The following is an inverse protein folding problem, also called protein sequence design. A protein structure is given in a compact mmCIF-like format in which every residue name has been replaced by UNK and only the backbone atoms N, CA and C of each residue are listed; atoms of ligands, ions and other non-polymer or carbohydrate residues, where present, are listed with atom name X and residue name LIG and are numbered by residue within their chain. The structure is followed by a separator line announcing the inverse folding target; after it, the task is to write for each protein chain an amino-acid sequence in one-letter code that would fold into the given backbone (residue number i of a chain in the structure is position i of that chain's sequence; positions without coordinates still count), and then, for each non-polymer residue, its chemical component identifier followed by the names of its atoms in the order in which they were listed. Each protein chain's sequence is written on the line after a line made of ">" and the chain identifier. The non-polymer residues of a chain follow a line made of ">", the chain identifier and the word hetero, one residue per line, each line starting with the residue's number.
data_IF_449685357936
#
_entry.id   IF_449685357936
#
_cell.length_a   1.000
_cell.length_b   1.000
_cell.length_c   1.000
_cell.angle_alpha   90.00
_cell.angle_beta   90.00
_cell.angle_gamma   90.00
#
_symmetry.space_group_name_H-M   'P 1'
#
loop_
_entity.id
_entity.type
_entity.pdbx_description
1 polymer ?
#
# COMPACT_ATOMS: atom_id res chain seq x y z
N UNK A 1 70.81 -11.86 -19.88
CA UNK A 1 71.42 -10.63 -19.43
C UNK A 1 70.60 -10.43 -18.58
N UNK A 2 70.65 -9.57 -17.35
CA UNK A 2 70.12 -9.25 -16.36
C UNK A 2 69.32 -8.64 -16.50
N UNK A 3 67.98 -8.13 -15.91
CA UNK A 3 67.65 -6.89 -15.16
C UNK A 3 66.59 -7.37 -14.25
N UNK A 4 66.70 -7.56 -12.87
CA UNK A 4 65.57 -7.82 -12.00
C UNK A 4 64.88 -6.37 -11.49
N UNK A 5 63.27 -6.29 -11.12
CA UNK A 5 62.88 -5.16 -10.62
C UNK A 5 61.93 -5.94 -9.23
N UNK A 6 62.41 -5.76 -8.09
CA UNK A 6 62.06 -5.87 -6.98
C UNK A 6 60.60 -5.72 -6.26
N UNK A 7 60.17 -6.97 -5.60
CA UNK A 7 58.73 -5.90 -4.70
C UNK A 7 59.54 -5.66 -3.63
N UNK A 8 58.58 -4.55 -2.91
CA UNK A 8 58.35 -4.01 -2.03
C UNK A 8 56.92 -3.87 -1.61
N UNK A 9 56.49 -4.15 -0.86
CA UNK A 9 55.54 -4.68 -0.17
C UNK A 9 54.67 -3.74 0.78
N UNK A 10 52.92 -3.26 0.73
CA UNK A 10 52.22 -3.15 1.83
C UNK A 10 50.80 -4.27 1.44
N UNK A 11 51.21 -5.06 2.45
CA UNK A 11 49.43 -5.59 3.12
C UNK A 11 48.98 -4.95 3.88
N UNK A 12 47.86 -3.92 2.88
CA UNK A 12 46.99 -3.42 3.85
C UNK A 12 46.11 -4.42 3.79
N UNK A 13 45.74 -4.89 5.47
CA UNK A 13 44.47 -5.58 6.06
C UNK A 13 43.41 -4.47 6.30
N UNK A 14 43.17 -4.52 5.54
CA UNK A 14 41.61 -3.37 5.75
C UNK A 14 40.54 -4.03 6.58
N UNK A 15 40.66 -4.52 7.95
CA UNK A 15 39.65 -5.00 8.47
C UNK A 15 38.13 -4.37 8.92
N UNK A 16 37.73 -4.74 7.93
CA UNK A 16 36.29 -4.43 8.10
C UNK A 16 35.57 -4.35 9.57
N UNK A 17 35.36 -3.43 9.88
CA UNK A 17 34.33 -3.60 11.32
C UNK A 17 33.22 -3.41 10.80
N UNK A 18 32.55 -4.44 10.40
CA UNK A 18 31.32 -4.44 10.23
C UNK A 18 30.19 -4.61 11.71
N UNK A 19 29.87 -2.97 11.46
CA UNK A 19 29.26 -2.34 13.15
C UNK A 19 27.46 -3.82 12.82
N UNK A 20 26.93 -4.81 12.99
CA UNK A 20 26.16 -5.24 13.00
C UNK A 20 25.12 -4.52 14.20
N UNK A 21 24.28 -3.46 13.65
CA UNK A 21 23.07 -3.30 13.96
C UNK A 21 22.27 -4.04 13.98
N UNK A 22 22.58 -5.24 15.65
CA UNK A 22 21.41 -5.79 15.63
C UNK A 22 20.46 -4.76 16.16
N UNK A 23 19.37 -4.90 15.63
CA UNK A 23 17.60 -4.62 16.29
C UNK A 23 17.08 -5.34 17.40
N UNK A 24 18.03 -4.67 18.30
CA UNK A 24 17.16 -5.51 19.61
C UNK A 24 15.42 -4.63 19.45
N UNK A 25 14.66 -5.95 18.96
CA UNK A 25 13.13 -6.04 19.02
C UNK A 25 12.97 -6.18 20.25
N UNK A 26 12.63 -5.10 21.10
CA UNK A 26 11.90 -5.06 22.07
C UNK A 26 10.41 -6.06 22.37
N UNK A 27 9.91 -6.99 23.31
CA UNK A 27 8.64 -7.42 22.98
C UNK A 27 7.93 -6.07 22.81
N UNK A 28 6.36 -6.70 22.43
CA UNK A 28 5.38 -6.11 22.93
C UNK A 28 5.11 -5.52 24.05
N UNK A 29 5.12 -4.07 24.56
CA UNK A 29 4.53 -3.72 25.65
C UNK A 29 3.28 -4.54 25.90
N UNK A 30 2.95 -5.34 27.45
CA UNK A 30 2.11 -5.54 27.99
C UNK A 30 1.00 -4.83 28.08
N UNK A 31 0.80 -3.71 27.86
CA UNK A 31 -0.58 -3.31 27.32
C UNK A 31 -0.94 -3.57 26.53
N UNK A 32 -0.41 -3.76 25.47
CA UNK A 32 -1.14 -4.11 23.91
C UNK A 32 -1.10 -5.11 24.18
N UNK A 33 -1.30 -5.99 24.81
CA UNK A 33 -1.51 -7.71 24.83
C UNK A 33 -2.75 -8.26 24.80
N UNK A 34 -3.71 -7.39 25.72
CA UNK A 34 -5.18 -7.23 25.92
C UNK A 34 -5.66 -6.70 24.39
N UNK A 35 -5.12 -6.47 23.27
CA UNK A 35 -5.86 -5.94 22.02
C UNK A 35 -5.47 -7.15 21.18
N UNK A 36 -4.19 -7.61 20.81
CA UNK A 36 -3.71 -8.52 20.01
C UNK A 36 -3.75 -10.02 20.43
N UNK A 37 -3.86 -10.16 21.84
CA UNK A 37 -4.05 -12.24 22.09
C UNK A 37 -5.35 -12.18 21.45
N UNK A 38 -6.82 -11.56 21.68
CA UNK A 38 -7.78 -12.18 21.02
C UNK A 38 -7.68 -12.06 19.55
N UNK A 39 -7.43 -11.06 18.98
CA UNK A 39 -7.47 -11.36 17.47
C UNK A 39 -6.21 -12.89 16.82
N UNK A 40 -5.57 -12.83 17.76
CA UNK A 40 -4.24 -14.23 17.49
C UNK A 40 -5.69 -15.55 17.59
N UNK A 41 -6.19 -15.30 19.12
CA UNK A 41 -6.98 -16.34 18.79
C UNK A 41 -8.19 -16.77 18.76
N UNK A 42 -8.64 -15.56 17.74
CA UNK A 42 -9.83 -15.78 16.75
C UNK A 42 -9.04 -16.41 15.09
N UNK A 43 -7.77 -15.98 14.80
CA UNK A 43 -7.12 -16.84 13.84
C UNK A 43 -6.60 -18.21 14.19
N UNK A 44 -6.67 -18.88 15.18
CA UNK A 44 -5.84 -19.96 15.56
C UNK A 44 -7.19 -20.76 15.92
N UNK A 45 -8.43 -20.38 15.55
CA UNK A 45 -9.75 -20.36 16.08
C UNK A 45 -10.49 -21.01 14.81
N UNK A 46 -9.53 -20.25 13.69
CA UNK A 46 -10.21 -20.63 12.24
C UNK A 46 -11.90 -20.04 12.04
N UNK A 47 -11.88 -19.26 13.06
CA UNK A 47 -13.75 -19.03 12.64
C UNK A 47 -13.84 -17.38 12.34
N UNK A 48 -13.95 -16.98 11.42
CA UNK A 48 -14.55 -16.26 9.92
C UNK A 48 -15.32 -15.04 10.99
N UNK A 49 -16.36 -15.52 11.65
CA UNK A 49 -16.99 -14.67 12.52
C UNK A 49 -16.39 -13.86 13.72
N UNK A 50 -15.69 -14.93 14.49
CA UNK A 50 -14.74 -14.06 15.29
C UNK A 50 -13.96 -13.37 14.65
N UNK A 51 -12.68 -13.69 13.15
CA UNK A 51 -12.29 -12.61 12.82
C UNK A 51 -13.02 -11.38 12.47
N UNK A 52 -13.98 -11.53 11.69
CA UNK A 52 -14.57 -10.25 11.01
C UNK A 52 -15.44 -9.21 12.12
N UNK A 53 -15.50 -9.75 13.80
CA UNK A 53 -15.25 -9.02 14.63
C UNK A 53 -14.44 -8.18 14.78
N UNK A 54 -13.09 -8.89 14.42
CA UNK A 54 -11.72 -7.63 14.70
C UNK A 54 -11.80 -7.05 13.62
N UNK A 55 -12.45 -6.55 12.46
CA UNK A 55 -12.04 -5.54 11.59
C UNK A 55 -12.76 -4.19 12.01
N UNK A 56 -11.60 -3.19 11.29
CA UNK A 56 -12.41 -1.85 11.10
C UNK A 56 -12.47 -1.75 9.99
N UNK A 57 -14.06 -1.63 10.03
CA UNK A 57 -14.50 -1.32 9.19
C UNK A 57 -15.01 0.14 8.54
N UNK A 58 -14.83 1.15 7.54
CA UNK A 58 -14.75 0.36 6.01
C UNK A 58 -13.14 -0.30 5.63
N UNK A 59 -12.76 -2.04 5.64
CA UNK A 59 -11.60 -1.98 5.51
C UNK A 59 -11.15 -1.45 4.16
N UNK A 60 -10.10 -0.73 4.13
CA UNK A 60 -9.26 -0.04 3.14
C UNK A 60 -8.53 -1.38 2.60
N UNK A 61 -9.10 -0.98 0.74
CA UNK A 61 -8.29 -1.81 0.19
C UNK A 61 -7.74 -0.77 -1.13
N UNK A 62 -6.39 -1.26 -1.49
CA UNK A 62 -5.85 -0.94 -2.71
C UNK A 62 -6.66 -0.84 -3.82
N UNK A 63 -6.87 0.55 -4.38
CA UNK A 63 -7.59 0.69 -5.54
C UNK A 63 -6.88 0.01 -6.24
N UNK A 64 -7.49 -0.93 -7.60
CA UNK A 64 -9.19 -0.57 -8.15
C UNK A 64 -10.11 -1.44 -7.28
N UNK A 65 -9.64 -2.61 -6.36
CA UNK A 65 -9.95 -3.05 -5.15
C UNK A 65 -10.95 -2.46 -4.31
N UNK A 66 -12.66 -2.65 -4.51
CA UNK A 66 -13.59 -1.53 -3.53
C UNK A 66 -13.49 -2.27 -1.64
N UNK A 67 -13.15 -1.19 -1.46
CA UNK A 67 -13.03 -1.19 0.08
C UNK A 67 -14.46 -1.83 0.71
N UNK A 68 -14.06 -3.07 1.49
CA UNK A 68 -15.20 -3.91 2.17
C UNK A 68 -15.55 -3.02 3.45
N UNK A 69 -16.94 -2.98 3.28
CA UNK A 69 -17.61 -1.86 3.76
C UNK A 69 -18.36 -2.68 5.23
N UNK A 70 -18.17 -3.69 5.49
CA UNK A 70 -19.34 -4.44 6.70
C UNK A 70 -19.01 -5.98 6.76
N UNK A 71 -19.18 -6.24 7.98
CA UNK A 71 -19.16 -8.10 8.55
C UNK A 71 -19.77 -8.63 7.09
N UNK A 72 -20.63 -8.49 6.64
CA UNK A 72 -21.63 -9.42 5.51
C UNK A 72 -21.15 -9.46 4.38
N UNK A 73 -20.22 -8.81 4.24
CA UNK A 73 -19.27 -8.27 2.74
C UNK A 73 -17.80 -9.09 3.33
N UNK A 74 -17.23 -9.08 4.06
CA UNK A 74 -15.95 -9.38 4.66
C UNK A 74 -16.19 -10.71 4.71
N UNK A 75 -17.23 -11.34 5.54
CA UNK A 75 -17.54 -13.15 5.17
C UNK A 75 -17.17 -13.32 4.05
N UNK A 76 -17.66 -12.80 3.19
CA UNK A 76 -18.18 -12.87 1.84
C UNK A 76 -17.03 -13.06 0.53
N UNK A 77 -15.75 -11.87 1.64
CA UNK A 77 -15.18 -11.80 0.78
C UNK A 77 -13.60 -12.18 1.22
N UNK A 78 -13.92 -13.18 2.43
CA UNK A 78 -12.69 -13.41 3.06
C UNK A 78 -11.72 -14.03 2.74
N UNK A 79 -11.89 -14.98 1.29
CA UNK A 79 -10.80 -15.48 1.09
C UNK A 79 -10.06 -14.41 -0.36
N UNK A 80 -10.84 -13.54 -0.14
CA UNK A 80 -9.94 -12.62 -1.40
C UNK A 80 -8.68 -11.86 -0.51
N UNK A 81 -8.96 -12.11 0.69
CA UNK A 81 -8.18 -10.99 1.85
C UNK A 81 -6.91 -12.06 2.49
N UNK A 82 -7.50 -13.41 3.13
CA UNK A 82 -7.14 -14.19 3.93
C UNK A 82 -6.75 -15.63 3.02
N UNK A 83 -5.33 -15.93 3.15
CA UNK A 83 -5.53 -17.91 2.49
C UNK A 83 -4.46 -18.07 3.65
N UNK A 84 -4.57 -19.55 3.33
CA UNK A 84 -4.00 -20.20 4.57
C UNK A 84 -2.78 -19.76 5.10
N UNK A 85 -1.93 -19.30 4.49
CA UNK A 85 -0.65 -19.05 4.40
C UNK A 85 -0.38 -17.64 5.41
N UNK A 86 -1.54 -16.62 5.14
CA UNK A 86 -1.62 -15.51 5.78
C UNK A 86 -2.56 -15.86 7.47
N UNK A 87 -3.48 -16.63 6.99
CA UNK A 87 -3.95 -17.36 8.46
C UNK A 87 -3.00 -17.66 9.43
N UNK A 88 -2.10 -18.85 8.86
CA UNK A 88 -1.10 -19.55 9.68
C UNK A 88 0.00 -18.71 10.02
N UNK A 89 0.36 -17.37 9.36
CA UNK A 89 1.18 -16.98 9.74
C UNK A 89 0.82 -16.06 10.87
N UNK A 90 -0.28 -15.44 10.91
CA UNK A 90 -1.38 -14.49 11.88
C UNK A 90 -1.34 -15.60 13.17
N UNK A 91 -1.98 -17.51 12.78
CA UNK A 91 -2.02 -17.43 14.40
C UNK A 91 -1.37 -18.30 14.47
N UNK A 92 0.22 -18.60 14.29
CA UNK A 92 1.29 -18.83 14.75
C UNK A 92 2.27 -17.67 15.41
N UNK A 93 1.69 -16.34 15.39
CA UNK A 93 2.65 -15.20 15.43
C UNK A 93 2.89 -15.55 17.07
N UNK A 94 4.12 -14.69 17.19
CA UNK A 94 4.51 -14.82 18.85
C UNK A 94 4.53 -12.91 19.63
N UNK A 95 3.11 -13.04 20.35
CA UNK A 95 3.09 -11.81 20.79
C UNK A 95 4.63 -10.93 21.47
N UNK A 96 5.60 -11.31 21.88
CA UNK A 96 6.64 -11.12 22.28
C UNK A 96 7.73 -10.96 21.09
N UNK A 97 7.54 -11.29 20.06
CA UNK A 97 8.77 -11.43 19.07
C UNK A 97 7.86 -10.71 17.75
N UNK A 98 6.96 -11.11 17.14
CA UNK A 98 6.70 -10.46 15.82
C UNK A 98 5.54 -9.47 15.93
N UNK A 99 5.27 -8.84 16.91
CA UNK A 99 4.66 -7.40 17.23
C UNK A 99 4.95 -6.40 17.81
N UNK A 100 4.80 -5.44 17.53
CA UNK A 100 5.43 -4.15 17.48
C UNK A 100 4.95 -2.76 17.84
N UNK A 101 4.75 -2.07 18.47
CA UNK A 101 3.97 -1.01 18.50
C UNK A 101 4.36 0.12 17.85
N UNK A 102 3.94 1.33 16.79
CA UNK A 102 4.18 2.11 16.00
C UNK A 102 3.60 3.39 16.53
N UNK A 103 3.52 3.51 17.84
CA UNK A 103 2.82 4.54 18.32
C UNK A 103 1.79 4.84 17.83
N UNK A 104 1.22 6.16 17.49
CA UNK A 104 0.07 6.29 16.85
C UNK A 104 -0.30 5.80 15.26
N UNK A 105 0.34 4.98 14.35
CA UNK A 105 -0.01 3.98 13.43
C UNK A 105 -0.37 2.80 14.30
N UNK A 106 -0.78 2.94 15.39
CA UNK A 106 -0.92 1.12 15.95
C UNK A 106 -0.07 -0.12 15.61
N UNK A 107 -0.79 -0.70 16.18
CA UNK A 107 0.51 -2.09 16.57
C UNK A 107 0.91 -3.40 15.20
N UNK A 108 1.67 -3.41 14.56
CA UNK A 108 2.54 -4.31 13.87
C UNK A 108 2.85 -4.96 13.83
N UNK A 109 2.03 -5.99 12.84
CA UNK A 109 2.76 -7.98 12.77
C UNK A 109 3.66 -7.87 11.36
N UNK A 110 4.70 -8.48 12.12
CA UNK A 110 6.24 -8.35 11.31
C UNK A 110 6.24 -6.81 10.43
N UNK A 111 7.17 -7.19 9.50
CA UNK A 111 7.71 -6.00 8.93
C UNK A 111 6.26 -5.20 8.15
N UNK A 112 5.02 -5.45 8.80
CA UNK A 112 3.88 -4.78 8.57
C UNK A 112 2.63 -5.33 7.81
N UNK A 113 2.77 -6.66 7.78
CA UNK A 113 2.01 -7.63 7.53
C UNK A 113 0.65 -7.00 7.82
N UNK A 114 0.20 -7.11 8.51
CA UNK A 114 -1.17 -6.52 9.39
C UNK A 114 -0.83 -5.52 10.40
N UNK A 115 -1.97 -4.72 10.43
CA UNK A 115 -1.39 -3.74 11.63
C UNK A 115 -3.21 -4.05 12.13
N UNK A 116 -3.22 -3.68 13.72
CA UNK A 116 -3.92 -3.66 14.33
C UNK A 116 -3.81 -2.42 15.40
N UNK A 117 -5.12 -1.60 15.70
CA UNK A 117 -5.01 -0.74 16.66
C UNK A 117 -5.28 -1.01 18.08
N UNK A 118 -5.50 -0.17 18.63
CA UNK A 118 -5.16 -0.07 19.98
C UNK A 118 -6.56 -0.32 21.24
N UNK A 119 -7.87 -0.79 19.84
CA UNK A 119 -9.41 -1.48 20.15
C UNK A 119 -9.27 -2.78 20.09
N UNK A 120 -7.58 -3.68 19.48
CA UNK A 120 -7.87 -4.49 19.10
C UNK A 120 -8.80 -4.75 17.55
N UNK A 121 -8.65 -3.71 16.33
CA UNK A 121 -9.46 -3.88 15.47
C UNK A 121 -8.25 -4.23 14.44
N UNK A 122 -8.48 -4.58 13.72
CA UNK A 122 -7.22 -4.60 11.80
C UNK A 122 -8.11 -3.96 11.31
N UNK A 123 -6.70 -2.72 11.41
CA UNK A 123 -6.88 -1.32 10.52
C UNK A 123 -5.98 -1.43 8.95
N UNK A 124 -5.68 -2.44 8.79
CA UNK A 124 -4.70 -2.74 7.43
C UNK A 124 -4.05 -3.98 7.44
N UNK A 125 -4.30 -4.90 6.10
CA UNK A 125 -3.37 -5.65 5.42
C UNK A 125 -2.41 -5.83 4.34
N UNK A 126 -0.91 -5.95 4.36
CA UNK A 126 -0.04 -5.60 3.01
C UNK A 126 -0.22 -6.73 2.33
N UNK A 127 -0.68 -8.04 2.72
CA UNK A 127 -0.20 -9.26 2.52
C UNK A 127 -1.41 -9.14 1.11
N UNK A 128 -0.71 -9.59 0.05
CA UNK A 128 -1.93 -9.72 -1.47
C UNK A 128 -2.12 -11.21 -1.70
N UNK A 129 -3.10 -11.32 -1.44
CA UNK A 129 -3.66 -13.15 -2.05
C UNK A 129 -3.55 -12.96 -3.46
N UNK A 130 -3.07 -13.97 -3.75
CA UNK A 130 -3.38 -14.57 -5.66
C UNK A 130 -4.80 -14.33 -5.97
N UNK A 131 -5.69 -14.28 -5.43
CA UNK A 131 -7.15 -14.38 -5.29
C UNK A 131 -7.41 -12.97 -5.56
N UNK A 132 -6.87 -11.83 -4.47
CA UNK A 132 -7.19 -10.26 -4.87
C UNK A 132 -6.61 -10.22 -6.11
N UNK A 133 -5.24 -10.21 -6.08
CA UNK A 133 -4.41 -9.45 -7.58
C UNK A 133 -5.71 -10.61 -9.01
N UNK A 134 -5.58 -11.47 -8.97
CA UNK A 134 -6.61 -11.95 -10.07
C UNK A 134 -7.75 -11.06 -10.30
N UNK A 135 -8.46 -10.83 -9.00
CA UNK A 135 -9.37 -9.90 -9.06
C UNK A 135 -9.19 -8.40 -9.50
N UNK A 136 -8.16 -7.77 -8.38
CA UNK A 136 -7.60 -6.17 -8.84
C UNK A 136 -7.06 -6.45 -10.82
N UNK A 137 -6.66 -7.33 -11.38
CA UNK A 137 -6.36 -7.43 -12.84
C UNK A 137 -7.32 -7.50 -13.78
N UNK A 138 -9.09 -8.22 -13.34
CA UNK A 138 -10.53 -8.38 -13.87
C UNK A 138 -10.62 -6.93 -13.62
N UNK A 139 -10.52 -5.93 -12.71
CA UNK A 139 -11.38 -5.20 -12.34
C UNK A 139 -10.56 -3.86 -13.62
N UNK A 140 -9.16 -3.84 -13.75
CA UNK A 140 -8.42 -3.37 -14.10
C UNK A 140 -8.56 -3.29 -15.69
N UNK A 141 -8.94 -4.79 -16.16
CA UNK A 141 -8.98 -5.06 -17.87
C UNK A 141 -10.66 -4.61 -18.08
N UNK A 142 -11.57 -4.65 -17.04
CA UNK A 142 -12.58 -3.79 -17.39
C UNK A 142 -12.53 -2.26 -17.62
N UNK A 143 -11.84 -1.96 -16.63
CA UNK A 143 -12.09 -0.50 -16.50
C UNK A 143 -11.24 -0.16 -17.81
N UNK A 144 -10.31 -0.73 -18.34
CA UNK A 144 -9.69 -0.15 -19.71
C UNK A 144 -10.54 -0.40 -21.22
N UNK A 145 -11.75 -1.59 -20.87
CA UNK A 145 -12.81 -1.25 -21.75
C UNK A 145 -13.69 -0.04 -21.75
N UNK A 146 -13.63 0.33 -20.65
CA UNK A 146 -14.53 2.02 -20.44
C UNK A 146 -14.16 3.08 -20.51
N UNK A 147 -12.99 2.78 -21.10
CA UNK A 147 -12.10 4.45 -21.58
C UNK A 147 -11.86 4.73 -22.96
N UNK A 148 -11.80 5.94 -23.03
CA UNK A 148 -11.64 6.38 -24.76
C UNK A 148 -10.15 6.05 -24.97
N UNK A 149 -9.80 5.42 -26.36
CA UNK A 149 -8.78 4.34 -26.78
C UNK A 149 -7.46 5.25 -26.87
N UNK A 150 -7.79 6.72 -26.41
CA UNK A 150 -6.50 7.97 -26.62
C UNK A 150 -6.33 7.50 -24.79
N UNK A 151 -6.50 6.82 -23.73
CA UNK A 151 -6.01 6.78 -22.86
C UNK A 151 -6.39 4.90 -21.94
N UNK A 152 -7.05 3.53 -22.97
CA UNK A 152 -7.11 2.66 -21.87
C UNK A 152 -6.06 2.46 -22.11
N UNK A 153 -4.86 2.74 -22.40
CA UNK A 153 -3.80 2.04 -22.26
C UNK A 153 -3.01 2.58 -21.24
N UNK A 154 -2.69 1.43 -20.12
CA UNK A 154 -2.07 1.84 -18.52
C UNK A 154 -1.77 0.51 -18.06
N UNK A 155 -0.87 0.41 -16.60
CA UNK A 155 -0.50 -0.83 -16.28
C UNK A 155 -1.55 -1.31 -14.99
N UNK A 156 -1.94 0.24 -14.12
CA UNK A 156 -2.22 0.30 -13.55
C UNK A 156 -3.16 1.37 -13.02
N UNK A 157 -4.55 1.66 -12.74
CA UNK A 157 -4.87 2.62 -12.22
C UNK A 157 -4.57 3.65 -10.99
N UNK A 158 -4.45 3.99 -10.52
CA UNK A 158 -3.77 4.86 -9.39
C UNK A 158 -4.55 5.87 -8.84
N UNK A 159 -5.23 6.53 -9.34
CA UNK A 159 -6.22 7.43 -8.51
C UNK A 159 -7.32 7.75 -9.55
N UNK A 160 -8.46 8.03 -9.26
CA UNK A 160 -10.00 7.97 -9.41
C UNK A 160 -10.67 9.37 -8.40
N UNK A 161 -10.74 10.22 -8.91
CA UNK A 161 -11.35 11.25 -8.18
C UNK A 161 -12.58 12.48 -9.12
N UNK A 162 -13.46 12.89 -8.05
CA UNK A 162 -14.33 13.66 -8.65
C UNK A 162 -14.80 14.85 -7.59
N UNK A 163 -14.34 15.84 -8.12
CA UNK A 163 -15.05 17.60 -7.87
C UNK A 163 -16.23 17.94 -8.63
N UNK A 164 -16.16 19.01 -8.08
CA UNK A 164 -17.85 19.78 -8.66
C UNK A 164 -18.19 19.82 -9.69
N UNK A 165 -16.86 19.77 -10.94
CA UNK A 165 -16.28 20.50 -11.96
C UNK A 165 -15.82 19.46 -12.96
N UNK A 166 -14.89 18.41 -12.32
CA UNK A 166 -14.23 17.56 -13.02
C UNK A 166 -14.12 16.06 -12.67
N UNK A 167 -14.06 15.17 -13.44
CA UNK A 167 -13.43 13.81 -13.53
C UNK A 167 -11.64 13.63 -13.62
N UNK A 168 -10.97 13.61 -12.49
CA UNK A 168 -9.50 13.06 -12.67
C UNK A 168 -9.27 12.02 -12.73
N UNK A 169 -8.35 11.38 -13.36
CA UNK A 169 -7.83 10.20 -13.36
C UNK A 169 -6.25 10.30 -13.71
N UNK A 170 -5.65 9.26 -12.64
CA UNK A 170 -4.02 8.77 -12.92
C UNK A 170 -3.99 7.35 -12.87
N UNK A 171 -3.05 7.08 -13.73
CA UNK A 171 -2.58 6.08 -14.63
C UNK A 171 -1.13 5.92 -14.07
N UNK A 172 -0.82 4.57 -14.01
CA UNK A 172 0.55 4.47 -13.70
C UNK A 172 0.62 3.41 -15.28
N UNK A 173 1.68 4.30 -16.12
CA UNK A 173 1.69 3.52 -17.47
C UNK A 173 2.97 2.05 -17.38
N UNK A 174 3.59 2.38 -16.44
CA UNK A 174 4.78 1.15 -16.30
C UNK A 174 6.34 2.37 -16.35
N UNK A 175 7.42 1.83 -15.66
CA UNK A 175 8.77 2.10 -15.97
C UNK A 175 8.83 3.53 -15.42
N UNK A 176 7.80 4.14 -14.15
CA UNK A 176 8.09 5.42 -13.77
C UNK A 176 7.34 6.28 -13.69
N UNK A 177 6.61 5.84 -15.17
CA UNK A 177 5.45 6.93 -16.10
C UNK A 177 3.99 7.20 -15.92
N UNK A 178 3.78 7.96 -15.06
CA UNK A 178 2.43 8.54 -14.60
C UNK A 178 1.12 9.52 -16.42
N UNK A 179 0.53 8.97 -16.17
CA UNK A 179 -0.86 9.82 -17.20
C UNK A 179 -1.81 10.42 -16.08
N UNK A 180 -1.98 11.72 -16.28
CA UNK A 180 -3.29 12.41 -16.00
C UNK A 180 -4.21 12.72 -17.26
N UNK A 181 -5.35 12.43 -16.73
CA UNK A 181 -6.24 12.66 -17.27
C UNK A 181 -7.69 13.57 -16.73
N UNK A 182 -8.07 13.92 -17.46
CA UNK A 182 -9.22 15.10 -16.74
C UNK A 182 -10.46 15.06 -17.85
N UNK A 183 -11.37 15.00 -17.43
CA UNK A 183 -13.09 15.31 -18.12
C UNK A 183 -13.62 16.49 -17.28
N UNK A 184 -14.49 17.24 -18.05
CA UNK A 184 -15.21 17.64 -17.49
C UNK A 184 -16.45 16.47 -16.82
N UNK A 185 -17.31 17.17 -15.30
CA UNK A 185 -17.94 15.96 -14.72
C UNK A 185 -18.91 15.50 -15.41
N UNK A 186 -19.36 16.00 -16.15
CA UNK A 186 -20.83 15.53 -17.44
C UNK A 186 -20.36 14.60 -18.12
N UNK A 187 -18.97 14.12 -18.44
CA UNK A 187 -18.78 12.94 -19.91
C UNK A 187 -18.64 11.99 -19.38
N UNK A 188 -18.35 11.55 -19.77
CA UNK A 188 -18.38 9.70 -20.25
C UNK A 188 -16.49 9.58 -20.04
N UNK A 189 -16.36 8.35 -19.44
CA UNK A 189 -15.11 8.01 -19.57
C UNK A 189 -14.58 7.58 -20.94
N UNK A 190 -15.39 7.16 -21.61
CA UNK A 190 -15.70 6.78 -23.25
C UNK A 190 -15.84 7.59 -23.81
N UNK A 191 -16.12 9.11 -23.55
CA UNK A 191 -15.51 10.18 -24.35
C UNK A 191 -13.94 10.66 -24.52
N UNK A 192 -13.44 11.39 -25.91
CA UNK A 192 -12.37 12.08 -25.45
C UNK A 192 -12.18 12.84 -24.01
N UNK A 193 -10.91 12.26 -23.30
CA UNK A 193 -10.71 13.53 -21.96
C UNK A 193 -9.72 15.38 -22.47
N UNK A 194 -10.72 15.83 -21.96
CA UNK A 194 -10.56 17.32 -21.86
C UNK A 194 -9.15 17.58 -22.15
N UNK A 195 -8.37 16.43 -21.54
CA UNK A 195 -6.61 17.16 -21.21
C UNK A 195 -6.16 15.61 -20.93
N UNK A 196 -4.94 14.65 -21.44
CA UNK A 196 -4.03 14.12 -21.04
C UNK A 196 -2.74 14.27 -20.78
N UNK A 197 -1.79 14.12 -19.72
CA UNK A 197 -0.86 14.59 -19.87
C UNK A 197 0.33 13.60 -19.16
N UNK A 198 1.28 13.65 -19.99
CA UNK A 198 2.02 12.36 -19.63
C UNK A 198 3.42 12.43 -18.84
N UNK A 199 4.29 11.68 -18.64
CA UNK A 199 5.62 12.18 -17.69
C UNK A 199 5.23 12.85 -16.34
N UNK A 200 4.54 12.25 -15.94
CA UNK A 200 4.06 12.02 -14.76
C UNK A 200 5.47 11.64 -13.35
N UNK A 201 5.92 12.68 -12.51
CA UNK A 201 6.21 11.96 -11.77
C UNK A 201 5.41 11.85 -10.37
N UNK A 202 6.22 11.07 -9.28
CA UNK A 202 5.60 10.80 -7.89
C UNK A 202 6.62 10.99 -6.99
N UNK A 203 6.20 11.67 -5.90
CA UNK A 203 7.22 12.12 -4.86
C UNK A 203 6.27 11.84 -3.67
N UNK A 204 7.10 10.71 -2.58
CA UNK A 204 6.36 10.68 -1.45
C UNK A 204 7.12 11.77 -0.16
N UNK A 205 6.38 12.15 0.74
CA UNK A 205 6.57 12.96 1.48
C UNK A 205 6.14 12.02 2.87
N UNK A 206 7.44 12.21 3.33
CA UNK A 206 7.70 12.30 5.17
C UNK A 206 7.55 10.58 5.28
N UNK A 207 7.02 9.96 6.51
CA UNK A 207 7.01 8.34 7.05
C UNK A 207 5.61 8.14 7.13
N UNK A 208 4.27 9.28 6.71
CA UNK A 208 3.18 9.14 6.99
C UNK A 208 2.43 8.34 5.60
N UNK A 209 3.21 8.27 4.70
CA UNK A 209 2.61 7.45 3.09
C UNK A 209 2.10 8.58 2.17
N UNK A 210 2.47 9.97 2.70
CA UNK A 210 1.46 11.05 2.01
C UNK A 210 2.82 10.95 0.69
N UNK A 211 2.15 11.37 -0.50
CA UNK A 211 3.00 11.55 -1.74
C UNK A 211 1.90 12.48 -2.92
N UNK A 212 2.30 13.16 -3.82
CA UNK A 212 1.58 13.78 -4.57
C UNK A 212 2.48 13.48 -6.43
N UNK A 213 1.41 14.09 -7.11
CA UNK A 213 2.30 13.11 -8.44
C UNK A 213 2.48 14.61 -9.09
N UNK A 214 3.35 14.98 -9.68
CA UNK A 214 2.66 16.61 -11.05
C UNK A 214 3.08 16.47 -12.37
N UNK A 215 2.62 17.00 -12.82
CA UNK A 215 2.20 16.75 -14.29
C UNK A 215 2.31 18.01 -14.68
N UNK A 216 3.51 18.80 -15.66
CA UNK A 216 3.82 20.07 -16.46
C UNK A 216 2.73 19.78 -17.77
N UNK A 217 2.32 21.31 -18.11
CA UNK A 217 2.15 21.91 -18.90
C UNK A 217 2.15 23.68 -19.39
N UNK A 218 3.23 23.61 -20.31
CA UNK A 218 3.94 24.71 -20.61
C UNK A 218 3.92 25.80 -19.17
N UNK A 219 3.31 26.68 -18.71
CA UNK A 219 3.89 27.29 -17.29
C UNK A 219 2.66 26.73 -16.35
N UNK A 220 1.59 25.88 -16.58
CA UNK A 220 1.03 25.54 -15.14
C UNK A 220 1.84 23.70 -14.93
N UNK A 221 1.29 23.80 -13.19
CA UNK A 221 1.63 22.40 -12.60
C UNK A 221 0.39 22.02 -12.47
N UNK A 222 -0.05 20.33 -12.66
CA UNK A 222 -1.23 19.61 -11.90
C UNK A 222 -0.35 19.06 -10.98
N UNK A 223 -1.04 19.04 -10.07
CA UNK A 223 -0.88 18.46 -8.88
C UNK A 223 -1.27 17.19 -7.64
N UNK A 224 -1.95 16.38 -8.21
CA UNK A 224 -3.12 15.39 -7.67
C UNK A 224 -2.01 15.02 -6.35
N UNK A 225 -2.36 15.12 -5.13
CA UNK A 225 -1.96 15.23 -3.86
C UNK A 225 -2.47 14.31 -2.84
N UNK A 226 -1.83 13.14 -2.49
CA UNK A 226 -2.66 12.05 -1.77
C UNK A 226 -2.16 12.35 -0.01
N UNK A 227 -3.30 12.52 1.13
CA UNK A 227 -2.84 12.86 1.94
C UNK A 227 -3.41 11.58 3.42
N UNK A 228 -2.68 11.11 3.45
CA UNK A 228 -3.23 10.37 4.69
C UNK A 228 -2.78 10.41 5.76
N UNK A 229 -4.16 10.62 6.73
CA UNK A 229 -4.09 10.90 8.47
C UNK A 229 -4.93 9.84 9.09
N UNK A 230 -3.84 9.45 9.51
CA UNK A 230 -4.60 8.06 10.63
C UNK A 230 -4.82 7.22 10.07
N UNK A 231 -5.50 6.20 10.11
CA UNK A 231 -6.35 5.17 8.95
C UNK A 231 -7.11 5.75 7.63
N UNK A 232 -6.85 7.07 7.82
CA UNK A 232 -7.72 7.55 6.42
C UNK A 232 -7.55 8.11 5.56
N UNK A 233 -7.69 7.95 4.24
CA UNK A 233 -7.29 8.73 3.00
C UNK A 233 -8.19 10.23 3.24
N UNK A 234 -7.41 11.26 3.09
CA UNK A 234 -7.78 12.49 2.23
C UNK A 234 -7.88 12.98 1.17
N UNK A 235 -9.08 12.92 0.20
CA UNK A 235 -8.85 13.25 -0.97
C UNK A 235 -9.15 14.38 -1.37
N UNK A 236 -8.00 15.33 -2.28
CA UNK A 236 -7.80 16.31 -2.88
C UNK A 236 -8.13 17.29 -1.61
N UNK A 237 -6.95 18.72 -1.82
CA UNK A 237 -7.29 19.80 -2.00
C UNK A 237 -6.09 20.34 -2.97
N UNK A 238 -6.74 21.49 -3.85
CA UNK A 238 -5.66 22.09 -4.85
C UNK A 238 -5.79 23.23 -4.08
N UNK A 239 -4.24 23.51 -4.09
CA UNK A 239 -3.35 24.67 -3.68
C UNK A 239 -3.64 25.54 -5.56
#
# INVERSE_FOLDING_TARGET
>A
MKIRFNFEGHKHIVLWLCLLFTSNRFALEQKYHEFVLPVITAFKAQDKTAIAAHIRYPLKRRYPIPDIKNEAEFINRFDEIFNDELVAAIAASNINIDWDSVGWRGIMLNNGLMWVDTDGKIIGINYHTAKEQAFAERLIEQDKQSLHSSVNNFEKPVLDWKTANYHIRVDDLGDHNYRYAVWGINKKLSDKPSMALLNGDITFEGSGGNYHYTFKNCRCSYVPQVAIIGCYYLTAGCL
#
